data_IF_677617863790
#
_entry.id   IF_677617863790
#
_cell.length_a   1.000
_cell.length_b   1.000
_cell.length_c   1.000
_cell.angle_alpha   90.00
_cell.angle_beta   90.00
_cell.angle_gamma   90.00
#
_symmetry.space_group_name_H-M   'P 1'
#
loop_
_entity.id
_entity.type
_entity.pdbx_description
1 polymer ?
#
# COMPACT_ATOMS: atom_id res chain seq x y z
N UNK A 1 13.67 -0.21 9.29
CA UNK A 1 13.79 -0.88 8.02
C UNK A 1 12.85 0.55 6.88
N UNK A 2 14.14 0.74 5.78
CA UNK A 2 13.19 1.23 4.30
C UNK A 2 12.06 0.97 4.17
N UNK A 3 10.73 0.85 4.32
CA UNK A 3 9.30 0.60 3.45
C UNK A 3 9.43 1.03 2.30
N UNK A 4 9.67 0.16 1.51
CA UNK A 4 9.15 0.28 -0.16
C UNK A 4 8.27 -0.13 -0.92
N UNK A 5 7.48 0.02 -1.35
CA UNK A 5 6.90 -0.86 -2.71
C UNK A 5 7.65 -1.22 -3.57
N UNK A 6 7.29 -2.76 -3.66
CA UNK A 6 8.18 -3.35 -4.57
C UNK A 6 7.94 -2.80 -6.28
N UNK A 7 9.22 -2.37 -6.91
CA UNK A 7 8.52 -1.93 -7.79
C UNK A 7 8.08 -2.68 -9.10
N UNK A 8 7.20 -2.04 -9.94
CA UNK A 8 6.70 -2.87 -11.34
C UNK A 8 7.47 -3.62 -11.59
N UNK A 9 7.13 -5.10 -11.72
CA UNK A 9 7.59 -5.95 -12.76
C UNK A 9 7.86 -6.01 -14.03
N UNK A 10 9.10 -6.10 -14.98
CA UNK A 10 9.31 -5.53 -16.29
C UNK A 10 7.94 -7.12 -16.88
N UNK A 11 7.20 -6.60 -17.72
CA UNK A 11 6.31 -7.22 -18.58
C UNK A 11 7.31 -8.58 -19.35
N UNK A 12 6.39 -9.11 -19.10
CA UNK A 12 6.81 -10.78 -19.51
C UNK A 12 7.28 -11.20 -20.61
N UNK A 13 6.84 -10.25 -22.07
CA UNK A 13 6.97 -10.28 -23.41
C UNK A 13 7.88 -9.33 -23.61
N UNK A 14 8.45 -8.74 -22.77
CA UNK A 14 9.74 -7.46 -22.73
C UNK A 14 9.17 -5.89 -23.49
N UNK A 15 7.33 -5.87 -23.37
CA UNK A 15 6.77 -4.64 -23.91
C UNK A 15 6.14 -3.72 -22.71
N UNK A 16 5.81 -2.75 -23.17
CA UNK A 16 4.97 -1.47 -21.76
C UNK A 16 3.83 -3.01 -21.14
N UNK A 17 3.76 -2.39 -19.86
CA UNK A 17 2.37 -2.54 -19.54
C UNK A 17 1.18 -1.66 -20.20
N UNK A 18 0.17 -2.76 -19.86
CA UNK A 18 -1.15 -1.58 -20.24
C UNK A 18 -1.04 -0.55 -18.86
N UNK A 19 -1.77 0.73 -19.82
CA UNK A 19 -2.24 1.63 -19.16
C UNK A 19 -3.00 1.57 -17.38
N UNK A 20 -3.54 1.02 -18.04
CA UNK A 20 -4.35 0.75 -16.52
C UNK A 20 -3.42 0.11 -15.37
N UNK A 21 -3.03 -0.56 -15.85
CA UNK A 21 -1.67 -1.05 -14.53
C UNK A 21 -0.71 -0.30 -14.55
N UNK A 22 -0.37 0.72 -15.23
CA UNK A 22 0.81 1.53 -15.10
C UNK A 22 -0.36 2.42 -13.79
N UNK A 23 -1.68 2.92 -14.77
CA UNK A 23 -1.78 4.07 -13.74
C UNK A 23 -2.45 3.61 -12.65
N UNK A 24 -2.73 2.35 -12.43
CA UNK A 24 -3.16 1.81 -11.11
C UNK A 24 -1.75 1.35 -10.48
N UNK A 25 -0.37 1.35 -11.04
CA UNK A 25 1.04 1.10 -9.82
C UNK A 25 1.14 2.08 -9.85
N UNK A 26 0.80 4.05 -10.30
CA UNK A 26 1.24 4.77 -9.52
C UNK A 26 0.32 5.78 -8.28
N UNK A 27 -1.31 5.59 -8.85
CA UNK A 27 -2.21 5.58 -7.64
C UNK A 27 -1.45 4.69 -6.31
N UNK A 28 -1.03 3.39 -6.34
CA UNK A 28 -0.74 2.87 -5.41
C UNK A 28 0.83 3.52 -4.64
N UNK A 29 1.40 4.07 -5.51
CA UNK A 29 2.61 4.45 -5.23
C UNK A 29 2.63 5.82 -4.59
N UNK A 30 1.57 6.92 -5.27
CA UNK A 30 1.39 7.73 -4.29
C UNK A 30 0.45 7.85 -3.77
N UNK A 31 -0.44 7.12 -3.04
CA UNK A 31 -0.95 7.09 -1.85
C UNK A 31 -0.13 6.19 -1.02
N UNK A 32 0.74 5.50 -1.32
CA UNK A 32 1.69 4.64 -0.37
C UNK A 32 2.87 5.58 0.38
N UNK A 33 3.31 6.29 -0.15
CA UNK A 33 4.53 7.39 0.30
C UNK A 33 4.18 8.08 0.96
N UNK A 34 2.53 9.27 1.07
CA UNK A 34 2.38 9.90 1.97
C UNK A 34 2.15 9.22 3.19
N UNK A 35 1.58 8.33 3.22
CA UNK A 35 1.26 7.51 4.30
C UNK A 35 2.31 7.11 5.22
N UNK A 36 3.62 6.53 4.70
CA UNK A 36 4.77 6.17 5.17
C UNK A 36 5.26 7.15 5.60
N UNK A 37 5.29 8.48 5.21
CA UNK A 37 5.77 10.17 5.62
C UNK A 37 5.26 10.07 6.82
N UNK A 38 3.52 9.85 7.28
CA UNK A 38 3.23 10.22 7.96
C UNK A 38 3.11 9.48 9.22
N UNK A 39 3.89 8.57 8.92
CA UNK A 39 3.77 7.19 10.32
C UNK A 39 5.40 7.55 10.74
N UNK A 40 6.06 8.04 10.32
CA UNK A 40 7.60 8.68 10.15
C UNK A 40 7.85 10.03 11.40
N UNK A 41 6.35 10.81 11.23
CA UNK A 41 5.96 11.95 11.65
C UNK A 41 5.41 11.88 12.98
N UNK A 42 5.61 12.72 13.76
CA UNK A 42 4.85 12.96 15.18
C UNK A 42 3.31 13.27 14.59
N UNK A 43 2.57 12.44 14.15
CA UNK A 43 1.53 12.91 13.67
C UNK A 43 0.17 12.54 14.57
N UNK A 44 -1.20 13.41 14.94
CA UNK A 44 -2.01 13.22 15.79
C UNK A 44 -2.65 12.27 15.22
N UNK A 45 -4.08 11.57 15.61
CA UNK A 45 -4.49 10.75 15.07
C UNK A 45 -5.22 10.52 14.44
N UNK A 46 -5.87 11.80 14.21
CA UNK A 46 -6.94 12.02 13.07
C UNK A 46 -6.36 12.19 11.76
N UNK A 47 -4.97 13.03 11.61
CA UNK A 47 -3.90 12.41 10.83
C UNK A 47 -3.82 10.71 10.31
N UNK A 48 -3.42 10.24 11.55
CA UNK A 48 -3.24 8.68 11.04
C UNK A 48 -4.07 8.10 10.42
N UNK A 49 -5.51 8.55 10.87
CA UNK A 49 -7.23 7.84 10.87
C UNK A 49 -7.16 8.11 9.31
N UNK A 50 -6.45 9.23 8.61
CA UNK A 50 -6.94 9.56 7.62
C UNK A 50 -6.24 8.68 6.37
N UNK A 51 -5.04 8.40 7.21
CA UNK A 51 -3.94 7.69 6.10
C UNK A 51 -4.37 6.27 6.12
N UNK A 52 -4.83 5.74 7.11
CA UNK A 52 -5.88 4.39 7.11
C UNK A 52 -6.54 3.78 6.50
N UNK A 53 -7.57 5.15 6.82
CA UNK A 53 -8.81 4.81 5.54
C UNK A 53 -8.43 5.14 4.24
N UNK A 54 -8.39 6.20 3.73
CA UNK A 54 -7.59 6.19 2.65
C UNK A 54 -6.48 4.71 2.08
N UNK A 55 -5.50 4.77 2.65
CA UNK A 55 -4.92 2.88 2.24
C UNK A 55 -5.79 2.08 2.31
N UNK A 56 -6.92 1.96 3.17
CA UNK A 56 -8.03 0.75 3.00
C UNK A 56 -9.23 0.97 1.59
N UNK A 57 -9.32 2.36 1.54
CA UNK A 57 -10.44 2.63 0.58
C UNK A 57 -10.00 2.80 -1.52
N UNK A 58 -8.55 3.30 -1.05
CA UNK A 58 -7.81 2.63 -2.57
C UNK A 58 -6.88 2.01 -2.73
N UNK A 59 -5.47 1.49 -1.88
CA UNK A 59 -4.49 0.64 -1.65
C UNK A 59 -5.04 -0.59 -1.71
N UNK A 60 -6.42 -1.15 -1.03
CA UNK A 60 -6.83 -2.66 -1.13
C UNK A 60 -7.17 -2.88 -2.71
N UNK A 61 -8.63 -2.07 -3.09
CA UNK A 61 -9.21 -2.10 -3.74
C UNK A 61 -8.21 -2.25 -5.30
N UNK A 62 -6.86 -1.77 -5.40
CA UNK A 62 -6.13 -1.68 -6.55
C UNK A 62 -5.41 -3.09 -6.21
N UNK A 63 -5.23 -3.51 -4.89
CA UNK A 63 -4.81 -4.65 -5.37
C UNK A 63 -5.32 -6.08 -5.19
N UNK A 64 -6.30 -5.98 -5.32
CA UNK A 64 -7.80 -6.63 -5.18
C UNK A 64 -7.50 -6.80 -6.74
N UNK A 65 -8.23 -5.66 -7.51
CA UNK A 65 -8.24 -5.76 -9.15
C UNK A 65 -6.36 -6.14 -9.35
N UNK A 66 -5.28 -6.01 -8.76
CA UNK A 66 -4.51 -6.86 -9.53
C UNK A 66 -4.38 -8.57 -9.58
N UNK A 67 -4.81 -8.75 -8.53
CA UNK A 67 -5.01 -10.35 -8.29
C UNK A 67 -6.02 -10.89 -9.52
N UNK A 68 -7.32 -10.00 -9.18
CA UNK A 68 -8.18 -10.39 -9.86
C UNK A 68 -8.27 -10.79 -11.53
N UNK A 69 -7.28 -9.79 -12.44
CA UNK A 69 -6.78 -9.60 -13.27
C UNK A 69 -5.09 -9.96 -13.45
N UNK A 70 -4.74 -10.73 -12.76
CA UNK A 70 -3.56 -11.38 -12.76
C UNK A 70 -2.45 -11.81 -14.12
N UNK A 71 -3.81 -12.82 -13.94
CA UNK A 71 -3.75 -14.15 -15.22
C UNK A 71 -4.04 -13.04 -16.72
N UNK A 72 -4.80 -12.14 -16.67
CA UNK A 72 -5.28 -11.82 -17.80
C UNK A 72 -4.34 -10.52 -18.39
N UNK A 73 -3.88 -9.59 -17.50
CA UNK A 73 -2.76 -8.59 -17.62
C UNK A 73 -1.35 -9.34 -17.48
N UNK A 74 -1.12 -10.98 -16.97
CA UNK A 74 0.07 -11.12 -16.88
C UNK A 74 0.89 -11.03 -15.60
N UNK A 75 0.34 -10.11 -14.59
CA UNK A 75 1.06 -9.71 -13.63
C UNK A 75 1.48 -10.70 -12.99
N UNK A 76 2.57 -10.97 -12.17
CA UNK A 76 3.50 -11.86 -11.04
C UNK A 76 2.17 -12.08 -10.04
N UNK A 77 1.54 -13.05 -9.75
CA UNK A 77 1.13 -12.94 -8.35
C UNK A 77 1.76 -12.82 -7.14
N UNK A 78 3.42 -13.49 -7.15
CA UNK A 78 4.36 -13.76 -6.12
C UNK A 78 4.24 -11.68 -6.00
N UNK A 79 4.69 -10.77 -6.94
CA UNK A 79 4.78 -9.65 -7.28
C UNK A 79 3.81 -8.82 -6.06
N UNK A 80 2.17 -9.21 -6.54
CA UNK A 80 1.18 -8.65 -6.05
C UNK A 80 0.90 -9.09 -4.45
N UNK A 81 1.39 -10.21 -4.32
CA UNK A 81 1.13 -10.81 -2.45
C UNK A 81 2.78 -10.13 -1.71
N UNK A 82 3.74 -9.65 -2.57
CA UNK A 82 4.43 -8.73 -2.08
C UNK A 82 4.12 -7.09 -1.52
N UNK A 83 3.24 -6.61 -2.56
CA UNK A 83 2.55 -4.89 -2.21
C UNK A 83 1.69 -5.51 -1.26
N UNK A 84 1.09 -6.54 -1.00
CA UNK A 84 0.10 -6.96 -0.33
C UNK A 84 0.67 -6.81 1.58
N UNK A 85 1.47 -7.72 1.77
CA UNK A 85 2.09 -7.61 2.68
C UNK A 85 3.05 -6.36 3.12
N UNK A 86 3.14 -5.56 2.60
CA UNK A 86 4.12 -4.15 2.37
C UNK A 86 2.75 -3.20 2.52
N UNK A 87 1.78 -3.49 2.37
CA UNK A 87 1.11 -2.38 2.25
C UNK A 87 -0.15 -2.66 3.79
N UNK A 88 0.07 -3.79 3.97
CA UNK A 88 -0.89 -4.33 5.24
C UNK A 88 0.14 -3.79 6.19
N UNK A 89 1.35 -4.47 6.21
CA UNK A 89 2.09 -4.03 7.36
C UNK A 89 2.10 -2.73 7.54
N UNK A 90 2.14 -1.62 6.38
CA UNK A 90 1.63 -0.29 6.68
C UNK A 90 0.55 0.26 7.43
N UNK A 91 -0.21 -0.39 6.98
CA UNK A 91 -1.42 -0.15 7.63
C UNK A 91 -1.54 -0.62 9.28
N UNK A 92 -1.03 -1.97 9.49
CA UNK A 92 -0.86 -2.06 10.90
C UNK A 92 -0.77 -1.25 11.60
N UNK A 93 1.14 -0.82 11.14
CA UNK A 93 1.71 -0.01 12.11
C UNK A 93 0.98 1.37 11.97
N UNK A 94 0.43 1.89 11.13
CA UNK A 94 -0.27 2.97 11.66
C UNK A 94 -1.61 2.88 12.42
N UNK A 95 -2.02 2.08 12.35
CA UNK A 95 -2.82 1.67 13.69
C UNK A 95 -2.28 1.58 14.32
N UNK A 96 -1.29 0.84 14.95
CA UNK A 96 -0.46 1.39 16.33
C UNK A 96 0.06 2.29 16.40
N UNK A 97 0.18 3.20 15.64
CA UNK A 97 0.32 4.90 15.74
C UNK A 97 -0.74 5.47 16.30
N UNK A 98 -1.74 5.16 15.84
CA UNK A 98 -2.95 6.14 16.08
C UNK A 98 -3.44 5.80 17.13
N UNK A 99 -3.35 4.08 17.75
CA UNK A 99 -3.74 4.05 19.20
C UNK A 99 -2.94 4.82 20.19
N UNK A 100 -1.70 4.58 19.66
CA UNK A 100 -0.53 5.32 20.46
C UNK A 100 -0.75 6.74 20.82
N UNK A 101 -1.21 8.01 20.21
CA UNK A 101 -1.03 8.62 19.84
C UNK A 101 -2.63 9.50 20.33
N UNK A 102 -3.53 8.31 20.38
CA UNK A 102 -4.78 8.53 21.10
C UNK A 102 -5.00 8.35 22.65
N UNK A 103 -3.83 7.84 22.46
CA UNK A 103 -3.56 7.63 24.72
C UNK A 103 -4.03 6.18 24.66
N UNK A 104 -4.52 5.68 23.78
CA UNK A 104 -4.74 4.03 24.11
C UNK A 104 -3.61 3.32 24.26
N UNK A 105 -3.06 3.05 25.80
CA UNK A 105 -2.11 1.88 26.34
C UNK A 105 -1.99 1.15 26.22
N UNK A 106 -2.24 -0.05 25.40
CA UNK A 106 -2.19 -1.40 26.10
C UNK A 106 -0.65 -2.14 25.85
N UNK A 107 -0.62 -1.86 27.08
CA UNK A 107 0.88 -2.66 27.72
C UNK A 107 0.86 -4.02 27.74
N UNK A 108 1.20 -4.44 26.73
CA UNK A 108 1.80 -6.32 26.64
C UNK A 108 3.21 -5.54 26.63
#
# INVERSE_FOLDING_TARGET
>A
MSRTLPPLPPHPEGGQWSPNVQHAYQVLTDTFRPAVKVLLQEADANRLQYHIENATTELFPILEAFEAHAAEEHIPIPWVLSCTEVVGSLVFDLCQAQEAAAGWYIFL
#
